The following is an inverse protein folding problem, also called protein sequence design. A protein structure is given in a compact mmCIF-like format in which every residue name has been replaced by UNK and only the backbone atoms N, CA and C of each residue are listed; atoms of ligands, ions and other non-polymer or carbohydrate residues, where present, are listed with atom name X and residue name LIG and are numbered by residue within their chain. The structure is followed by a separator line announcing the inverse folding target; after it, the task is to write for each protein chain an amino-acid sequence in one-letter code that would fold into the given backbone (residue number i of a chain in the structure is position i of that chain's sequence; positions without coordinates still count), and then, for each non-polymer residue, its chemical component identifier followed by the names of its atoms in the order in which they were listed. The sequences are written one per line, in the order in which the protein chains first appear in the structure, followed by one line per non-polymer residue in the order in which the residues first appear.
data_IF_064022797074
#
_entry.id   IF_064022797074
#
_cell.length_a   1.000
_cell.length_b   1.000
_cell.length_c   1.000
_cell.angle_alpha   90.00
_cell.angle_beta   90.00
_cell.angle_gamma   90.00
#
_symmetry.space_group_name_H-M   'P 1'
#
loop_
_entity.id
_entity.type
_entity.pdbx_description
1 polymer ?
#
# COMPACT_ATOMS: atom_id res chain seq x y z
N UNK A 1 11.39 10.76 34.36
CA UNK A 1 10.98 9.55 34.83
C UNK A 1 9.07 9.43 33.94
N UNK A 2 8.67 8.84 33.44
CA UNK A 2 7.44 8.94 33.01
C UNK A 2 6.60 8.28 33.83
N UNK A 3 5.55 9.38 34.74
CA UNK A 3 4.76 8.03 35.55
C UNK A 3 3.73 6.89 35.30
N UNK A 4 3.64 6.09 35.85
CA UNK A 4 3.39 4.77 35.20
C UNK A 4 1.53 5.29 34.44
N UNK A 5 1.17 6.31 35.40
CA UNK A 5 -0.33 6.87 34.80
C UNK A 5 -0.20 7.35 33.13
N UNK A 6 0.92 7.67 33.38
CA UNK A 6 1.04 8.66 31.48
C UNK A 6 1.29 7.83 30.83
N UNK A 7 1.78 6.79 30.74
CA UNK A 7 2.27 5.82 29.76
C UNK A 7 1.04 4.88 29.80
N UNK A 8 0.39 4.34 30.34
CA UNK A 8 -1.21 3.70 30.18
C UNK A 8 -2.14 4.38 29.89
N UNK A 9 -2.32 5.87 29.96
CA UNK A 9 -2.87 6.92 29.06
C UNK A 9 -2.52 7.01 27.46
N UNK A 10 -1.28 6.48 27.11
CA UNK A 10 -0.67 6.58 25.95
C UNK A 10 -1.08 5.52 25.19
N UNK A 11 -0.72 5.04 26.15
CA UNK A 11 -1.48 2.85 25.30
C UNK A 11 -3.03 2.85 24.95
N UNK A 12 -3.95 3.75 25.76
CA UNK A 12 -5.25 3.47 25.75
C UNK A 12 -5.47 4.25 24.23
N UNK A 13 -4.81 5.34 24.23
CA UNK A 13 -4.76 6.44 23.37
C UNK A 13 -4.57 6.45 21.85
N UNK A 14 -3.68 5.43 22.03
CA UNK A 14 -2.89 4.58 20.81
C UNK A 14 -4.01 4.03 20.02
N UNK A 15 -4.41 2.58 20.91
CA UNK A 15 -5.17 1.49 20.88
C UNK A 15 -6.72 1.76 20.07
N UNK A 16 -7.35 3.29 20.96
CA UNK A 16 -8.64 3.94 20.15
C UNK A 16 -8.30 4.13 19.19
N UNK A 17 -6.80 5.09 18.78
CA UNK A 17 -6.72 5.65 17.49
C UNK A 17 -6.15 4.81 16.54
N UNK A 18 -6.20 3.63 16.84
CA UNK A 18 -5.80 2.15 15.62
C UNK A 18 -7.32 1.72 15.62
N UNK A 19 -7.97 1.23 16.34
CA UNK A 19 -9.33 0.59 16.29
C UNK A 19 -10.06 1.69 15.41
N UNK A 20 -10.42 2.88 15.57
CA UNK A 20 -10.70 3.73 14.44
C UNK A 20 -10.26 3.86 13.03
N UNK A 21 -9.23 4.18 13.01
CA UNK A 21 -8.53 4.14 11.85
C UNK A 21 -8.79 2.46 10.73
N UNK A 22 -8.89 1.38 12.13
CA UNK A 22 -8.89 -0.10 11.28
C UNK A 22 -10.56 0.00 10.64
N UNK A 23 -11.66 0.80 11.61
CA UNK A 23 -12.76 1.02 11.22
C UNK A 23 -12.91 1.78 9.51
N UNK A 24 -12.06 2.80 9.60
CA UNK A 24 -12.44 3.41 8.48
C UNK A 24 -11.49 3.32 7.44
N UNK A 25 -10.45 2.37 7.24
CA UNK A 25 -10.07 1.95 6.34
C UNK A 25 -10.98 1.59 4.96
N UNK A 26 -10.84 2.40 4.15
CA UNK A 26 -11.49 2.55 2.85
C UNK A 26 -10.72 1.38 1.87
N UNK A 27 -11.50 0.65 1.08
CA UNK A 27 -10.63 0.31 -0.10
C UNK A 27 -10.22 1.13 -0.66
N UNK A 28 -9.10 1.16 -1.08
CA UNK A 28 -7.54 1.69 -1.69
C UNK A 28 -6.95 0.88 -3.09
N UNK A 29 -7.33 2.08 -3.70
CA UNK A 29 -6.59 1.46 -5.09
C UNK A 29 -5.51 1.82 -5.39
N UNK A 30 -4.43 1.25 -5.62
CA UNK A 30 -3.50 1.97 -6.14
C UNK A 30 -2.76 1.38 -7.53
N UNK A 31 -2.12 1.69 -8.53
CA UNK A 31 -1.89 1.28 -9.69
C UNK A 31 -0.11 1.73 -10.02
N UNK A 32 0.41 0.94 -10.16
CA UNK A 32 1.85 0.11 -10.99
C UNK A 32 1.88 0.20 -12.49
N UNK A 33 2.95 0.92 -12.88
CA UNK A 33 3.39 0.87 -13.87
C UNK A 33 4.50 0.33 -14.53
N UNK A 34 4.65 0.16 -15.77
CA UNK A 34 6.07 -0.19 -16.05
C UNK A 34 6.60 0.07 -17.64
N UNK A 35 7.56 0.33 -18.25
CA UNK A 35 8.03 0.28 -19.52
C UNK A 35 7.57 1.83 -19.75
N UNK A 36 7.49 3.06 -19.07
CA UNK A 36 6.65 4.26 -19.34
C UNK A 36 5.39 4.27 -19.37
N UNK A 37 5.12 3.33 -18.81
CA UNK A 37 3.10 3.08 -19.00
C UNK A 37 2.87 2.65 -19.84
N UNK A 38 3.43 1.68 -20.40
CA UNK A 38 3.04 0.28 -21.37
C UNK A 38 2.47 -0.91 -20.48
N UNK A 39 2.39 -0.65 -19.46
CA UNK A 39 1.88 -1.80 -18.82
C UNK A 39 1.48 -0.99 -17.59
N UNK A 40 0.31 -1.80 -17.11
CA UNK A 40 -0.38 -0.88 -15.83
C UNK A 40 -1.04 -2.17 -15.21
N UNK A 41 -0.73 -2.11 -13.32
CA UNK A 41 -1.51 -2.65 -13.16
C UNK A 41 -1.81 -2.08 -11.86
N UNK A 42 -3.82 -2.65 -11.47
CA UNK A 42 -4.08 -1.56 -10.06
C UNK A 42 -4.69 -2.82 -9.66
N UNK A 43 -3.79 -2.34 -8.29
CA UNK A 43 -4.31 -3.29 -7.17
C UNK A 43 -5.50 -2.66 -5.87
N UNK A 44 -6.03 -3.36 -5.52
CA UNK A 44 -7.17 -3.06 -4.46
C UNK A 44 -6.40 -3.60 -3.24
N UNK A 45 -6.56 -2.56 -2.72
CA UNK A 45 -5.60 -2.81 -0.72
C UNK A 45 -7.11 -2.49 0.08
N UNK A 46 -7.52 -3.44 0.56
CA UNK A 46 -9.02 -3.88 1.35
C UNK A 46 -8.54 -3.44 2.61
N UNK A 47 -7.20 -3.96 3.27
CA UNK A 47 -6.78 -3.94 4.45
C UNK A 47 -5.62 -3.63 4.57
N UNK A 48 -4.60 -3.74 5.67
CA UNK A 48 -3.12 -3.06 5.08
C UNK A 48 -2.58 -4.42 5.12
N UNK A 49 -3.10 -5.56 5.06
CA UNK A 49 -2.59 -7.25 5.08
C UNK A 49 -2.95 -7.82 3.31
N UNK A 50 -4.49 -7.46 3.02
CA UNK A 50 -4.87 -8.09 1.53
C UNK A 50 -4.74 -7.01 0.57
N UNK A 51 -3.80 -7.77 -0.66
CA UNK A 51 -3.81 -7.06 -1.77
C UNK A 51 -4.50 -7.79 -2.85
N UNK A 52 -5.44 -6.99 -3.64
CA UNK A 52 -5.78 -7.75 -5.23
C UNK A 52 -6.11 -7.30 -6.32
N UNK A 53 -5.56 -7.70 -6.97
CA UNK A 53 -5.07 -7.42 -8.05
C UNK A 53 -6.75 -7.06 -9.02
N UNK A 54 -6.73 -5.70 -9.09
CA UNK A 54 -8.34 -6.01 -10.01
C UNK A 54 -8.02 -5.73 -11.49
N UNK A 55 -7.06 -4.95 -11.96
CA UNK A 55 -6.43 -4.75 -14.01
C UNK A 55 -5.60 -4.74 -13.86
N UNK A 56 -5.71 -5.44 -15.19
CA UNK A 56 -3.93 -5.39 -15.52
C UNK A 56 -3.85 -4.86 -16.94
N UNK A 57 -3.24 -3.90 -17.80
CA UNK A 57 -3.03 -3.15 -18.80
C UNK A 57 -2.10 -3.51 -19.53
N UNK A 58 -2.05 -3.82 -20.58
CA UNK A 58 -0.70 -4.14 -22.02
C UNK A 58 -1.46 -2.88 -22.76
N UNK A 59 0.21 -2.21 -23.58
CA UNK A 59 0.12 -1.53 -24.43
C UNK A 59 -0.22 -2.84 -25.74
N UNK A 60 -0.64 -2.46 -26.60
CA UNK A 60 -0.61 -3.44 -28.16
C UNK A 60 0.62 -4.02 -28.75
N UNK A 61 1.41 -2.64 -28.77
CA UNK A 61 3.10 -2.70 -28.91
C UNK A 61 4.08 -3.97 -28.29
N UNK A 62 3.74 -4.48 -27.29
CA UNK A 62 3.86 -4.84 -26.50
C UNK A 62 3.68 -7.07 -26.30
N UNK A 63 2.69 -6.91 -26.94
CA UNK A 63 2.20 -8.61 -27.52
C UNK A 63 2.87 -8.84 -28.54
N UNK A 64 4.04 -7.81 -29.80
CA UNK A 64 5.31 -8.45 -30.30
C UNK A 64 6.36 -9.29 -29.41
N UNK A 65 6.20 -8.61 -27.89
CA UNK A 65 7.16 -8.88 -27.58
C UNK A 65 7.78 -10.48 -26.94
N UNK A 66 9.06 -10.78 -27.04
CA UNK A 66 8.83 -12.47 -25.95
C UNK A 66 7.68 -12.44 -24.90
N UNK A 67 7.33 -13.22 -24.54
CA UNK A 67 6.56 -13.86 -23.47
C UNK A 67 7.37 -13.57 -21.80
N UNK A 68 9.01 -13.64 -21.75
CA UNK A 68 9.81 -13.69 -20.30
C UNK A 68 9.69 -12.37 -20.43
N UNK A 69 9.95 -11.27 -21.50
CA UNK A 69 9.95 -9.78 -21.31
C UNK A 69 8.35 -9.41 -21.00
N UNK A 70 7.04 -9.69 -21.84
CA UNK A 70 6.14 -9.32 -20.77
C UNK A 70 5.98 -9.58 -19.62
N UNK A 71 6.36 -10.96 -19.47
CA UNK A 71 5.94 -11.39 -17.61
C UNK A 71 6.97 -10.68 -16.75
N UNK A 72 8.03 -10.21 -16.84
CA UNK A 72 9.07 -9.54 -16.48
C UNK A 72 8.47 -7.94 -16.06
N UNK A 73 7.70 -7.41 -17.24
CA UNK A 73 7.36 -6.23 -16.98
C UNK A 73 5.37 -6.36 -16.24
N UNK A 74 5.07 -7.17 -16.39
CA UNK A 74 3.61 -7.05 -15.33
C UNK A 74 4.37 -7.66 -13.64
N UNK A 75 5.73 -7.82 -13.18
CA UNK A 75 6.06 -8.27 -12.14
C UNK A 75 6.39 -7.13 -11.66
N UNK A 76 7.34 -5.73 -12.61
CA UNK A 76 7.66 -4.81 -12.20
C UNK A 76 6.76 -4.24 -12.16
N UNK A 77 5.60 -3.78 -13.06
CA UNK A 77 4.72 -3.09 -12.57
C UNK A 77 3.62 -3.46 -11.21
N UNK A 78 3.55 -4.71 -11.07
CA UNK A 78 2.65 -4.98 -10.06
C UNK A 78 3.75 -4.52 -8.26
N UNK A 79 4.99 -4.72 -8.50
CA UNK A 79 5.63 -4.52 -7.98
C UNK A 79 5.70 -2.56 -7.73
N UNK A 80 5.64 -2.16 -8.75
CA UNK A 80 5.88 -0.70 -8.16
C UNK A 80 4.27 -0.32 -7.49
N UNK A 81 3.17 -0.97 -7.90
CA UNK A 81 1.83 -1.09 -7.17
C UNK A 81 2.22 -1.33 -5.69
N UNK A 82 2.95 -2.35 -4.71
CA UNK A 82 2.84 -2.82 -4.43
C UNK A 82 3.71 -1.48 -3.12
N UNK A 83 4.52 -0.95 -3.86
CA UNK A 83 5.47 -0.11 -3.01
C UNK A 83 4.68 1.25 -3.10
N UNK A 84 4.03 1.48 -3.85
CA UNK A 84 3.30 3.05 -3.46
C UNK A 84 2.28 2.29 -2.08
N UNK A 85 1.70 1.19 -1.89
CA UNK A 85 0.59 0.71 -0.96
C UNK A 85 1.57 0.40 0.46
N UNK A 86 2.62 0.18 -0.09
CA UNK A 86 3.25 -0.19 1.52
C UNK A 86 3.99 1.44 2.15
N UNK A 87 4.48 2.40 0.90
CA UNK A 87 4.80 3.53 1.30
C UNK A 87 3.68 4.47 2.15
N UNK A 88 2.79 4.31 1.20
CA UNK A 88 1.26 4.60 1.76
C UNK A 88 1.04 4.28 3.22
N UNK A 89 0.84 3.15 3.56
CA UNK A 89 0.40 2.38 4.77
C UNK A 89 1.80 2.63 6.30
N UNK A 90 2.75 2.83 5.11
CA UNK A 90 3.67 3.54 6.54
C UNK A 90 3.81 4.75 7.02
N UNK A 91 3.69 5.66 5.79
CA UNK A 91 3.50 7.08 5.79
C UNK A 91 2.08 7.03 7.18
N UNK A 92 1.25 6.32 6.99
CA UNK A 92 -0.05 6.42 7.88
C UNK A 92 0.19 6.03 8.82
N UNK A 93 0.93 5.02 9.35
CA UNK A 93 1.31 4.43 10.78
C UNK A 93 1.59 5.42 11.44
N UNK A 94 3.03 6.12 10.64
CA UNK A 94 3.94 7.33 11.10
C UNK A 94 3.07 8.45 11.41
N UNK A 95 1.81 8.95 10.83
CA UNK A 95 0.93 9.88 10.90
C UNK A 95 0.40 9.99 12.68
N UNK A 96 0.12 8.56 12.78
CA UNK A 96 -0.88 7.70 13.82
C UNK A 96 0.01 7.54 15.24
N UNK A 97 1.37 7.68 14.66
CA UNK A 97 2.54 8.02 15.89
C UNK A 97 2.93 9.16 16.30
N UNK A 98 2.55 9.66 17.59
CA UNK A 98 2.83 11.04 17.91
C UNK A 98 4.53 10.97 18.01
N UNK A 99 5.13 11.53 16.95
CA UNK A 99 6.27 11.70 17.20
C UNK A 99 6.99 12.98 17.65
N UNK A 100 6.97 12.97 19.10
CA UNK A 100 6.96 14.30 20.23
C UNK A 100 7.30 13.71 21.37
N UNK A 101 8.26 12.59 21.42
CA UNK A 101 9.16 12.10 23.04
C UNK A 101 10.71 11.61 22.45
#
# INVERSE_FOLDING_TARGET
MYSSDQLSSLQELLKKKFSEFQEQQKPQVFEGSSLGGKVSVKINVSNMVSYQVTEVKLDPSLLQEKAILIEDLIRAAFNDALKKSSDYNKNLISSLLPFGI
#
